data_IF_170874369646
#
_entry.id   IF_170874369646
#
_cell.length_a   1.000
_cell.length_b   1.000
_cell.length_c   1.000
_cell.angle_alpha   90.00
_cell.angle_beta   90.00
_cell.angle_gamma   90.00
#
_symmetry.space_group_name_H-M   'P 1'
#
loop_
_entity.id
_entity.type
_entity.pdbx_description
1 polymer ?
#
# COMPACT_ATOMS: atom_id res chain seq x y z
N UNK A 1 9.04 -14.23 1.18
CA UNK A 1 10.81 -14.15 0.50
C UNK A 1 10.44 -13.03 -0.63
N UNK A 2 10.66 -12.06 -0.80
CA UNK A 2 10.64 -10.86 -1.67
C UNK A 2 11.32 -11.45 -2.39
N UNK A 3 11.48 -11.83 -3.71
CA UNK A 3 12.56 -12.48 -4.67
C UNK A 3 13.04 -11.62 -6.07
N UNK A 4 12.02 -10.23 -5.99
CA UNK A 4 13.28 -9.17 -6.68
C UNK A 4 13.40 -8.01 -5.48
N UNK A 5 14.57 -8.09 -5.46
CA UNK A 5 15.13 -7.00 -4.36
C UNK A 5 15.41 -5.76 -5.04
N UNK A 6 15.70 -5.56 -6.12
CA UNK A 6 15.72 -4.21 -6.80
C UNK A 6 14.73 -3.49 -6.89
N UNK A 7 13.49 -4.53 -7.28
CA UNK A 7 12.41 -3.85 -6.97
C UNK A 7 11.90 -3.26 -5.89
N UNK A 8 12.10 -4.26 -5.01
CA UNK A 8 11.67 -3.68 -3.71
C UNK A 8 12.50 -2.75 -3.16
N UNK A 9 14.10 -2.77 -3.36
CA UNK A 9 14.64 -1.40 -3.06
C UNK A 9 14.11 0.40 -3.34
N UNK A 10 13.71 0.04 -4.73
CA UNK A 10 13.62 1.12 -5.36
C UNK A 10 12.30 1.40 -4.68
N UNK A 11 10.96 0.48 -4.14
CA UNK A 11 10.07 1.20 -3.60
C UNK A 11 10.28 1.47 -2.14
N UNK A 12 11.22 0.99 -1.49
CA UNK A 12 11.88 1.82 -0.65
C UNK A 12 12.32 2.93 -0.58
N UNK A 13 12.51 3.35 -1.29
CA UNK A 13 13.57 4.99 -1.79
C UNK A 13 12.79 5.66 -1.82
N UNK A 14 11.46 5.41 -2.90
CA UNK A 14 10.44 6.10 -2.78
C UNK A 14 9.40 6.16 -1.55
N UNK A 15 9.32 5.22 -0.76
CA UNK A 15 8.71 5.20 0.78
C UNK A 15 9.26 6.26 1.70
N UNK A 16 10.75 5.87 1.65
CA UNK A 16 11.96 6.54 2.37
C UNK A 16 11.02 8.48 2.61
N UNK A 17 11.82 9.04 1.01
CA UNK A 17 10.75 10.42 0.49
C UNK A 17 9.33 10.63 1.36
N UNK A 18 8.54 10.00 1.37
CA UNK A 18 7.25 10.24 1.74
C UNK A 18 7.16 10.10 3.33
N UNK A 19 7.73 8.93 3.91
CA UNK A 19 8.06 8.92 5.30
C UNK A 19 8.73 10.27 6.08
N UNK A 20 9.84 10.90 5.14
CA UNK A 20 10.80 11.96 5.89
C UNK A 20 9.54 12.96 5.92
N UNK A 21 8.75 13.02 4.54
CA UNK A 21 7.51 14.30 4.78
C UNK A 21 6.76 14.34 5.13
N UNK A 22 6.67 13.02 6.57
CA UNK A 22 5.34 13.34 7.20
C UNK A 22 4.47 11.73 7.09
N UNK A 23 4.56 11.26 5.83
CA UNK A 23 3.50 10.22 5.61
C UNK A 23 3.46 9.10 6.81
N UNK A 24 2.53 8.50 6.77
CA UNK A 24 2.73 6.88 7.13
C UNK A 24 2.36 6.02 5.53
N UNK A 25 3.05 5.62 5.13
CA UNK A 25 3.80 4.94 3.80
C UNK A 25 3.40 3.34 3.98
N UNK A 26 2.99 2.28 3.24
CA UNK A 26 2.68 1.12 2.98
C UNK A 26 2.80 0.48 1.71
N UNK A 27 3.16 -0.65 1.75
CA UNK A 27 3.75 -1.33 0.41
C UNK A 27 2.53 -2.04 -0.11
N UNK A 28 2.25 -2.38 -1.42
CA UNK A 28 1.01 -2.83 -1.99
C UNK A 28 1.48 -3.57 -3.25
N UNK A 29 0.97 -5.10 -3.18
CA UNK A 29 1.18 -6.07 -4.02
C UNK A 29 0.10 -6.19 -5.17
N UNK A 30 0.44 -6.13 -6.47
CA UNK A 30 -0.29 -6.49 -7.87
C UNK A 30 -1.04 -7.95 -7.33
N UNK A 31 -2.10 -8.34 -7.13
CA UNK A 31 -2.98 -8.87 -6.93
C UNK A 31 -2.72 -9.98 -7.73
N UNK A 32 -2.65 -11.60 -8.08
CA UNK A 32 -3.06 -12.45 -9.11
C UNK A 32 -4.28 -13.20 -8.94
N UNK A 33 -5.05 -13.20 -7.67
CA UNK A 33 -6.18 -13.85 -7.36
C UNK A 33 -6.52 -13.26 -6.35
N UNK A 34 -8.28 -13.64 -6.53
CA UNK A 34 -9.07 -12.62 -5.35
C UNK A 34 -9.05 -13.55 -3.80
N UNK A 35 -7.71 -13.38 -3.48
CA UNK A 35 -7.40 -13.78 -2.35
C UNK A 35 -8.35 -13.56 -0.98
N UNK A 36 -9.23 -13.71 -0.24
CA UNK A 36 -10.17 -13.36 0.60
C UNK A 36 -9.68 -13.08 2.03
N UNK A 37 -7.95 -14.06 2.50
CA UNK A 37 -6.92 -13.88 3.68
C UNK A 37 -6.10 -12.69 3.65
N UNK A 38 -6.21 -11.60 2.50
CA UNK A 38 -5.52 -10.57 2.82
C UNK A 38 -6.44 -9.23 2.79
N UNK A 39 -5.65 -8.26 3.65
CA UNK A 39 -6.33 -6.86 3.42
C UNK A 39 -6.02 -6.56 1.96
N UNK A 40 -6.78 -5.18 1.44
CA UNK A 40 -6.34 -4.81 0.08
C UNK A 40 -6.89 -3.19 0.62
N UNK A 41 -6.01 -2.42 -0.66
CA UNK A 41 -5.78 -0.77 -0.42
C UNK A 41 -6.31 -0.69 -1.75
N UNK A 42 -7.36 0.33 -1.95
CA UNK A 42 -7.74 1.16 -2.57
C UNK A 42 -6.32 2.32 -3.50
N UNK A 43 -6.07 2.31 -4.61
CA UNK A 43 -5.21 3.22 -5.27
C UNK A 43 -6.19 4.80 -5.14
N UNK A 44 -5.70 5.40 -4.63
CA UNK A 44 -6.65 6.86 -5.31
C UNK A 44 -5.50 7.72 -5.85
N UNK A 45 -5.25 9.39 -6.24
CA UNK A 45 -4.74 9.51 -7.00
C UNK A 45 -3.21 9.33 -7.01
N UNK A 46 -2.39 9.44 -8.09
CA UNK A 46 -1.02 9.62 -8.10
C UNK A 46 -0.30 10.37 -7.61
N UNK A 47 0.61 10.78 -6.66
CA UNK A 47 1.84 11.73 -6.75
C UNK A 47 2.29 12.17 -7.12
N UNK A 48 3.06 11.16 -8.12
CA UNK A 48 3.00 11.78 -9.40
C UNK A 48 3.56 10.75 -10.80
N UNK A 49 3.94 11.46 -11.29
CA UNK A 49 3.83 10.92 -13.13
C UNK A 49 4.74 10.20 -13.70
N UNK A 50 5.13 9.46 -13.02
CA UNK A 50 6.57 8.10 -13.19
C UNK A 50 5.84 6.75 -13.09
N UNK A 51 6.47 5.47 -13.74
CA UNK A 51 6.14 4.03 -13.53
C UNK A 51 6.15 3.66 -12.10
N UNK A 52 6.51 4.43 -11.25
CA UNK A 52 6.94 4.04 -9.85
C UNK A 52 6.18 4.91 -9.00
N UNK A 53 5.20 5.55 -9.39
CA UNK A 53 4.60 6.58 -8.41
C UNK A 53 3.96 6.09 -7.19
N UNK A 54 4.29 6.95 -6.14
CA UNK A 54 3.17 6.74 -5.21
C UNK A 54 1.94 7.15 -5.64
N UNK A 55 0.70 6.37 -4.71
CA UNK A 55 -0.47 6.86 -4.29
C UNK A 55 -0.85 7.52 -3.40
N UNK A 56 -1.77 8.02 -3.13
CA UNK A 56 -3.11 8.47 -2.10
C UNK A 56 -3.65 6.53 -2.08
N UNK A 57 -3.76 6.59 -0.65
CA UNK A 57 -4.71 5.29 -0.08
C UNK A 57 -5.83 6.19 0.10
N UNK A 58 -6.86 5.46 -1.26
CA UNK A 58 -8.17 5.65 -1.05
C UNK A 58 -9.06 5.09 0.08
N UNK A 59 -8.88 4.07 0.60
CA UNK A 59 -9.40 2.64 1.19
C UNK A 59 -8.19 1.90 1.82
N UNK A 60 -8.62 1.09 2.68
CA UNK A 60 -8.36 -0.11 2.99
C UNK A 60 -9.61 -0.49 3.71
N UNK A 61 -9.32 -2.13 3.48
CA UNK A 61 -10.13 -2.88 3.07
C UNK A 61 -9.84 -4.69 3.72
N UNK A 62 -9.93 -4.90 5.21
CA UNK A 62 -9.35 -6.07 5.53
C UNK A 62 -10.45 -7.25 5.01
N UNK A 63 -9.58 -7.92 4.47
CA UNK A 63 -10.48 -8.97 4.51
C UNK A 63 -11.61 -9.78 3.70
N UNK A 64 -11.70 -9.21 2.51
CA UNK A 64 -13.13 -8.75 2.07
C UNK A 64 -13.72 -10.64 1.51
N UNK A 65 -15.12 -10.47 1.49
CA UNK A 65 -15.39 -11.89 0.81
C UNK A 65 -15.06 -12.31 -0.56
N UNK A 66 -15.72 -13.61 -0.84
CA UNK A 66 -15.07 -13.56 -2.52
C UNK A 66 -15.33 -12.69 -3.73
N UNK A 67 -17.12 -12.32 -3.27
CA UNK A 67 -17.58 -11.40 -4.62
C UNK A 67 -16.67 -10.02 -4.80
N UNK A 68 -16.31 -9.33 -3.72
CA UNK A 68 -15.37 -8.17 -3.60
C UNK A 68 -14.17 -8.66 -3.84
N UNK A 69 -13.51 -9.68 -3.37
CA UNK A 69 -12.65 -9.35 -3.92
C UNK A 69 -12.00 -9.94 -5.55
N UNK A 70 -12.87 -10.68 -6.09
CA UNK A 70 -13.17 -10.51 -7.42
C UNK A 70 -13.34 -9.82 -8.00
N UNK A 71 -13.93 -8.31 -7.45
CA UNK A 71 -14.94 -7.15 -8.03
C UNK A 71 -13.61 -6.15 -8.09
N UNK A 72 -12.52 -6.80 -6.89
CA UNK A 72 -11.15 -5.87 -6.52
C UNK A 72 -10.21 -6.24 -7.87
N UNK A 73 -9.75 -7.60 -7.85
CA UNK A 73 -9.11 -8.02 -8.78
C UNK A 73 -8.83 -7.62 -10.42
N UNK A 74 -10.60 -7.73 -10.64
CA UNK A 74 -10.81 -7.39 -12.16
C UNK A 74 -10.75 -5.50 -12.20
N UNK A 75 -10.81 -4.70 -11.22
CA UNK A 75 -11.08 -3.22 -11.27
C UNK A 75 -9.56 -3.11 -11.87
N UNK A 76 -8.52 -3.44 -10.96
CA UNK A 76 -6.96 -3.22 -11.14
C UNK A 76 -6.65 -2.03 -10.72
N UNK A 77 -7.30 -1.29 -9.82
CA UNK A 77 -7.38 -0.08 -8.35
C UNK A 77 -7.33 -0.47 -7.32
N UNK A 78 -6.88 -2.01 -6.92
CA UNK A 78 -6.44 -2.81 -5.67
C UNK A 78 -5.26 -3.48 -5.77
N UNK A 79 -4.81 -2.85 -4.57
CA UNK A 79 -3.38 -4.28 -4.12
C UNK A 79 -3.37 -4.84 -2.99
N UNK A 80 -2.76 -6.04 -2.65
CA UNK A 80 -2.91 -7.05 -1.42
C UNK A 80 -1.58 -5.57 -0.57
N UNK A 81 -2.54 -5.27 0.79
CA UNK A 81 -1.89 -4.58 1.87
C UNK A 81 -0.68 -5.93 2.18
N UNK A 82 0.42 -6.26 1.86
CA UNK A 82 1.86 -6.31 2.48
C UNK A 82 1.85 -6.59 3.87
N UNK A 83 1.08 -6.17 4.70
CA UNK A 83 1.60 -5.63 5.94
C UNK A 83 2.61 -5.16 6.13
N UNK A 84 3.68 -4.58 5.30
CA UNK A 84 4.87 -3.75 5.29
C UNK A 84 4.02 -2.17 5.79
N UNK A 85 5.15 -1.06 6.53
CA UNK A 85 4.76 -0.06 6.65
C UNK A 85 6.44 0.75 7.13
N UNK A 86 5.84 2.15 6.53
CA UNK A 86 7.50 2.91 6.29
C UNK A 86 6.49 4.32 7.39
N UNK A 87 7.14 4.83 8.53
CA UNK A 87 7.20 6.14 8.60
C UNK A 87 7.89 6.72 9.67
N UNK A 88 8.10 7.83 10.16
CA UNK A 88 8.84 8.52 11.34
C UNK A 88 8.12 8.14 12.37
N UNK A 89 9.24 7.05 13.35
CA UNK A 89 8.57 6.76 14.72
C UNK A 89 7.59 8.17 15.51
N UNK A 90 8.09 9.43 15.40
CA UNK A 90 7.31 10.31 16.01
C UNK A 90 6.01 10.78 15.67
N UNK A 91 6.42 10.47 13.96
CA UNK A 91 4.71 10.88 13.58
C UNK A 91 3.51 9.71 13.61
N UNK A 92 4.34 8.32 13.98
CA UNK A 92 3.62 7.04 14.53
C UNK A 92 2.64 7.21 15.90
N UNK A 93 3.66 7.79 16.45
CA UNK A 93 3.48 8.35 17.74
C UNK A 93 2.32 8.98 18.01
N UNK A 94 2.35 10.44 17.20
CA UNK A 94 1.53 10.98 16.73
C UNK A 94 0.06 10.67 16.71
N UNK A 95 -0.10 10.01 15.82
CA UNK A 95 -1.25 9.13 15.35
C UNK A 95 -1.45 8.51 16.17
N UNK A 96 -0.98 7.64 16.63
CA UNK A 96 -1.80 6.90 17.58
C UNK A 96 -2.04 7.59 19.05
N UNK A 97 -1.64 8.58 19.33
CA UNK A 97 -2.26 9.39 20.64
C UNK A 97 -3.77 10.11 20.10
N UNK A 98 -3.65 10.36 18.94
CA UNK A 98 -5.01 11.07 18.71
C UNK A 98 -6.20 10.14 18.14
N UNK A 99 -5.94 8.51 17.84
CA UNK A 99 -7.16 7.38 17.70
C UNK A 99 -7.17 6.31 18.86
#
# INVERSE_FOLDING_TARGET
IINNQSAFHDAIRVAEQYADEGHLVTFGIVPNAPETGYGYIQRGMALTDSAHSAYQVARFVEKPDRERAEAYLASGEYYWNSGMFMFRAKKYLIELAKY
#
